data_IF_296194966378
#
_entry.id   IF_296194966378
#
_cell.length_a   1.000
_cell.length_b   1.000
_cell.length_c   1.000
_cell.angle_alpha   90.00
_cell.angle_beta   90.00
_cell.angle_gamma   90.00
#
_symmetry.space_group_name_H-M   'P 1'
#
loop_
_entity.id
_entity.type
_entity.pdbx_description
1 polymer ?
#
# COMPACT_ATOMS: atom_id res chain seq x y z
N UNK A 1 32.12 24.28 -24.20
CA UNK A 1 32.53 22.68 -24.01
C UNK A 1 31.38 21.62 -23.34
N UNK A 2 30.18 21.57 -23.65
CA UNK A 2 29.03 20.98 -22.73
C UNK A 2 29.61 19.51 -23.12
N UNK A 3 29.68 19.19 -21.68
CA UNK A 3 29.76 18.10 -21.26
C UNK A 3 28.41 16.98 -20.99
N UNK A 4 27.80 16.83 -22.37
CA UNK A 4 26.99 15.87 -21.79
C UNK A 4 27.00 14.24 -21.50
N UNK A 5 26.79 14.34 -20.08
CA UNK A 5 26.78 13.09 -19.45
C UNK A 5 25.55 12.10 -20.58
N UNK A 6 25.97 11.47 -21.22
CA UNK A 6 25.40 9.83 -21.68
C UNK A 6 25.39 8.99 -20.36
N UNK A 7 24.09 8.97 -19.92
CA UNK A 7 23.47 7.40 -18.82
C UNK A 7 24.23 6.09 -19.99
N UNK A 8 24.45 5.08 -19.55
CA UNK A 8 24.32 4.26 -19.93
C UNK A 8 22.79 3.82 -21.25
N UNK A 9 22.77 3.62 -22.22
CA UNK A 9 21.60 2.61 -22.50
C UNK A 9 21.40 1.49 -22.54
N UNK A 10 20.36 1.14 -21.29
CA UNK A 10 20.78 -0.53 -21.19
C UNK A 10 19.84 -1.10 -22.25
N UNK A 11 20.26 -1.89 -23.47
CA UNK A 11 20.53 -2.47 -24.37
C UNK A 11 19.24 -3.69 -23.85
N UNK A 12 17.83 -3.77 -24.17
CA UNK A 12 17.08 -4.82 -23.16
C UNK A 12 17.50 -6.38 -24.06
N UNK A 13 18.07 -6.86 -23.02
CA UNK A 13 18.60 -7.94 -23.70
C UNK A 13 17.03 -9.09 -23.79
N UNK A 14 17.33 -9.39 -25.28
CA UNK A 14 16.07 -10.42 -25.41
C UNK A 14 16.53 -11.45 -24.52
N UNK A 15 15.28 -12.09 -23.15
CA UNK A 15 15.47 -13.32 -22.73
C UNK A 15 14.43 -14.38 -23.41
N UNK A 16 14.45 -15.45 -23.01
CA UNK A 16 13.98 -16.53 -23.81
C UNK A 16 13.22 -17.42 -23.10
N UNK A 17 12.30 -17.92 -23.19
CA UNK A 17 11.30 -18.61 -22.40
C UNK A 17 12.15 -20.03 -21.46
N UNK A 18 11.84 -20.15 -20.36
CA UNK A 18 12.64 -21.66 -19.67
C UNK A 18 11.88 -22.14 -20.25
N UNK A 19 12.53 -23.32 -20.20
CA UNK A 19 11.83 -24.85 -20.46
C UNK A 19 12.32 -25.88 -19.66
N UNK A 20 12.73 -25.60 -18.24
CA UNK A 20 12.45 -26.58 -17.48
C UNK A 20 12.61 -25.95 -15.56
N UNK A 21 11.58 -24.66 -15.75
CA UNK A 21 11.31 -24.21 -14.95
C UNK A 21 9.53 -24.41 -14.93
N UNK A 22 8.59 -23.18 -13.98
CA UNK A 22 7.66 -22.12 -13.93
C UNK A 22 7.99 -21.01 -14.39
N UNK A 23 7.54 -20.05 -15.17
CA UNK A 23 8.10 -18.76 -16.02
C UNK A 23 6.84 -18.25 -16.02
N UNK A 24 7.03 -16.61 -15.73
CA UNK A 24 6.43 -15.66 -16.15
C UNK A 24 5.83 -15.75 -17.66
N UNK A 25 4.78 -16.04 -18.17
CA UNK A 25 4.10 -16.40 -19.73
C UNK A 25 4.06 -15.47 -20.08
N UNK A 26 2.99 -14.30 -19.47
CA UNK A 26 2.39 -13.35 -19.95
C UNK A 26 1.94 -12.34 -19.19
N UNK A 27 1.78 -10.99 -19.13
CA UNK A 27 1.48 -10.38 -17.98
C UNK A 27 0.44 -8.90 -19.27
N UNK A 28 -1.30 -8.59 -18.68
CA UNK A 28 -1.76 -7.44 -19.27
C UNK A 28 -1.51 -6.06 -18.51
N UNK A 29 -0.68 -5.25 -18.68
CA UNK A 29 -0.78 -4.37 -18.05
C UNK A 29 -1.62 -3.32 -18.46
N UNK A 30 -2.32 -2.83 -19.33
CA UNK A 30 -3.13 -2.05 -19.59
C UNK A 30 -4.38 -2.54 -20.46
N UNK A 31 -5.73 -3.37 -19.49
CA UNK A 31 -7.00 -4.12 -19.77
C UNK A 31 -7.54 -2.22 -20.25
N UNK A 32 -8.41 -2.58 -20.99
CA UNK A 32 -9.40 -1.72 -21.07
C UNK A 32 -10.64 -1.22 -20.20
N UNK A 33 -11.55 -0.39 -20.09
CA UNK A 33 -12.38 -0.54 -19.15
C UNK A 33 -13.98 -0.38 -19.54
N UNK A 34 -15.07 -0.45 -19.18
CA UNK A 34 -16.52 -0.44 -19.72
C UNK A 34 -16.78 0.59 -20.76
N UNK A 35 -16.21 1.68 -20.71
CA UNK A 35 -16.44 2.94 -21.34
C UNK A 35 -15.94 2.79 -22.91
N UNK A 36 -14.38 2.04 -22.80
CA UNK A 36 -13.84 1.94 -23.93
C UNK A 36 -13.86 0.48 -24.69
N UNK A 37 -15.23 -0.42 -24.59
CA UNK A 37 -15.21 -1.50 -24.77
C UNK A 37 -14.64 -2.55 -24.48
N UNK A 38 -13.89 -2.59 -22.97
CA UNK A 38 -12.96 -3.42 -22.80
C UNK A 38 -13.65 -4.76 -21.93
N UNK A 39 -12.71 -6.00 -22.09
CA UNK A 39 -12.94 -7.19 -21.75
C UNK A 39 -13.11 -7.53 -20.58
N UNK A 40 -13.90 -8.33 -20.04
CA UNK A 40 -13.45 -8.42 -18.11
C UNK A 40 -13.04 -10.11 -18.67
N UNK A 41 -11.80 -10.02 -18.52
CA UNK A 41 -10.79 -10.94 -18.69
C UNK A 41 -10.84 -12.28 -17.75
N UNK A 42 -11.33 -12.16 -16.40
CA UNK A 42 -11.40 -13.35 -15.17
C UNK A 42 -13.23 -13.47 -15.45
N UNK A 43 -13.99 -13.34 -15.79
CA UNK A 43 -15.54 -13.05 -15.78
C UNK A 43 -16.18 -12.79 -14.78
N UNK A 44 -15.52 -11.80 -13.85
CA UNK A 44 -16.09 -11.39 -12.52
C UNK A 44 -17.13 -10.29 -13.00
N UNK A 45 -17.22 -9.79 -13.62
CA UNK A 45 -18.65 -9.21 -14.29
C UNK A 45 -18.18 -7.53 -14.01
N UNK A 46 -16.64 -7.20 -13.88
CA UNK A 46 -15.95 -6.07 -13.55
C UNK A 46 -14.96 -5.80 -14.99
N UNK A 47 -14.82 -4.43 -14.99
CA UNK A 47 -13.29 -4.27 -16.03
C UNK A 47 -12.46 -3.63 -16.18
N UNK A 48 -11.42 -3.55 -16.41
CA UNK A 48 -10.33 -2.17 -16.51
C UNK A 48 -9.15 -2.56 -15.58
N UNK A 49 -8.43 -1.69 -15.06
CA UNK A 49 -7.54 -1.79 -14.42
C UNK A 49 -7.13 -1.97 -12.78
N UNK A 50 -8.06 -1.77 -12.35
CA UNK A 50 -8.26 -2.44 -10.96
C UNK A 50 -8.78 -3.69 -10.72
N UNK A 51 -9.31 -4.71 -12.14
CA UNK A 51 -9.43 -5.57 -11.62
C UNK A 51 -8.85 -6.99 -12.57
N UNK A 52 -8.59 -6.28 -14.28
CA UNK A 52 -8.08 -7.37 -14.92
C UNK A 52 -6.81 -7.19 -15.64
N UNK A 53 -5.90 -6.25 -14.53
CA UNK A 53 -4.34 -6.61 -14.88
C UNK A 53 -3.82 -8.13 -14.11
N UNK A 54 -3.03 -8.58 -14.99
CA UNK A 54 -3.24 -10.06 -14.81
C UNK A 54 -1.20 -10.29 -15.11
N UNK A 55 -0.94 -11.49 -14.16
CA UNK A 55 0.35 -12.15 -14.47
C UNK A 55 0.09 -13.77 -15.01
N UNK A 56 0.60 -14.26 -15.77
CA UNK A 56 0.42 -15.66 -16.35
C UNK A 56 1.78 -16.15 -15.32
N UNK A 57 1.53 -17.34 -15.43
CA UNK A 57 2.25 -18.49 -15.04
C UNK A 57 2.21 -19.70 -15.94
N UNK A 58 3.28 -20.41 -16.31
CA UNK A 58 3.00 -21.73 -17.09
C UNK A 58 4.14 -22.87 -16.74
N UNK A 59 3.58 -23.64 -16.95
CA UNK A 59 4.48 -24.66 -16.36
C UNK A 59 4.64 -25.40 -17.44
N UNK A 60 6.66 -25.15 -18.17
CA UNK A 60 6.97 -26.16 -19.39
C UNK A 60 7.05 -27.24 -19.25
N UNK A 61 7.34 -27.93 -17.73
CA UNK A 61 7.87 -29.37 -17.49
C UNK A 61 6.88 -30.37 -17.65
N UNK A 62 7.23 -31.46 -17.77
CA UNK A 62 6.78 -32.80 -17.83
C UNK A 62 6.08 -33.22 -16.47
N UNK A 63 5.97 -32.79 -15.39
CA UNK A 63 6.04 -32.70 -13.94
C UNK A 63 4.87 -31.72 -13.18
N UNK A 64 3.84 -32.08 -12.37
CA UNK A 64 3.40 -31.69 -11.45
C UNK A 64 3.77 -30.49 -10.78
N UNK A 65 3.75 -29.31 -10.68
CA UNK A 65 4.57 -28.35 -9.03
C UNK A 65 3.83 -28.02 -8.45
N UNK A 66 3.55 -28.21 -7.00
CA UNK A 66 3.05 -27.21 -6.53
C UNK A 66 3.66 -25.90 -5.97
N UNK A 67 3.09 -25.09 -6.30
CA UNK A 67 3.86 -23.19 -6.39
C UNK A 67 2.76 -22.55 -5.14
N UNK A 68 2.43 -23.15 -4.53
CA UNK A 68 2.08 -22.94 -3.32
C UNK A 68 3.05 -22.59 -1.97
N UNK A 69 2.24 -21.05 -1.56
CA UNK A 69 3.59 -20.61 -1.01
C UNK A 69 4.72 -19.95 -1.54
N UNK A 70 4.52 -19.57 -3.09
CA UNK A 70 5.42 -19.15 -3.53
C UNK A 70 4.77 -17.58 -3.94
N UNK A 71 5.66 -16.42 -4.20
CA UNK A 71 5.54 -15.31 -4.22
C UNK A 71 5.35 -14.44 -5.43
N UNK A 72 4.55 -13.77 -5.28
CA UNK A 72 4.38 -12.61 -6.71
C UNK A 72 4.73 -11.24 -6.39
N UNK A 73 5.39 -10.62 -7.32
CA UNK A 73 5.71 -9.17 -6.97
C UNK A 73 6.06 -8.26 -8.44
N UNK A 74 5.74 -7.01 -7.88
CA UNK A 74 6.07 -5.80 -8.93
C UNK A 74 7.31 -4.95 -8.47
N UNK A 75 8.30 -5.26 -8.85
CA UNK A 75 9.44 -4.38 -8.14
C UNK A 75 9.85 -5.06 -6.80
N UNK A 76 11.04 -5.36 -6.37
CA UNK A 76 11.83 -5.74 -5.37
C UNK A 76 11.64 -4.76 -4.91
N UNK A 77 11.39 -4.53 -2.97
CA UNK A 77 11.48 -3.43 -2.51
C UNK A 77 10.42 -2.20 -2.59
N UNK A 78 9.22 -1.95 -3.80
CA UNK A 78 8.60 -0.95 -4.21
C UNK A 78 7.45 -1.84 -5.05
N UNK A 79 6.73 -0.98 -5.69
CA UNK A 79 5.30 -1.42 -6.29
C UNK A 79 4.62 -1.35 -5.25
N UNK A 80 3.53 -2.64 -5.74
CA UNK A 80 2.17 -2.59 -5.18
C UNK A 80 2.73 -3.94 -3.83
N UNK A 81 2.10 -4.46 -3.28
CA UNK A 81 2.51 -5.66 -2.09
C UNK A 81 2.70 -7.07 -2.41
N UNK A 82 3.83 -7.67 -2.28
CA UNK A 82 3.93 -8.77 -2.96
C UNK A 82 3.04 -9.74 -2.47
N UNK A 83 2.48 -10.83 -3.53
CA UNK A 83 1.47 -11.69 -2.84
C UNK A 83 2.06 -13.25 -2.39
N UNK A 84 1.58 -13.96 -1.72
CA UNK A 84 1.86 -15.23 -1.33
C UNK A 84 0.62 -16.46 -2.36
N UNK A 85 1.01 -17.03 -2.88
CA UNK A 85 0.15 -17.84 -3.45
C UNK A 85 -0.56 -19.37 -2.54
N UNK A 86 -1.51 -19.15 -2.61
CA UNK A 86 -2.42 -20.27 -2.04
C UNK A 86 -1.97 -21.84 -2.14
N UNK A 87 -1.99 -21.85 -0.54
CA UNK A 87 -1.21 -22.82 -0.04
C UNK A 87 -2.19 -24.17 -0.65
N UNK A 88 -1.05 -24.94 -1.71
CA UNK A 88 -2.21 -26.85 -2.42
C UNK A 88 -2.39 -26.02 -3.86
N UNK A 89 -1.81 -24.97 -4.20
CA UNK A 89 -1.68 -25.10 -5.60
C UNK A 89 -0.56 -25.78 -6.29
N UNK A 90 -1.29 -26.79 -7.38
CA UNK A 90 -0.63 -27.37 -7.65
C UNK A 90 -0.77 -27.00 -9.26
N UNK A 91 0.22 -26.45 -10.45
CA UNK A 91 0.29 -26.40 -11.63
C UNK A 91 0.57 -27.90 -12.61
N UNK A 92 -0.32 -28.34 -13.08
CA UNK A 92 0.03 -29.55 -13.99
C UNK A 92 1.07 -29.29 -15.15
N UNK A 93 1.64 -30.48 -15.56
CA UNK A 93 2.36 -30.22 -16.81
C UNK A 93 1.76 -29.22 -17.85
N UNK A 94 2.61 -28.62 -18.40
CA UNK A 94 1.89 -27.80 -19.78
C UNK A 94 0.83 -26.95 -19.46
N UNK A 95 0.84 -26.71 -18.19
CA UNK A 95 -1.03 -25.96 -17.68
C UNK A 95 -0.39 -23.90 -17.66
N UNK A 96 -1.13 -23.37 -17.84
CA UNK A 96 -1.03 -22.27 -17.51
C UNK A 96 -2.18 -21.59 -16.64
N UNK A 97 -1.65 -20.96 -15.44
CA UNK A 97 -2.43 -20.43 -14.15
C UNK A 97 -2.76 -18.44 -14.24
N UNK A 98 -3.69 -17.42 -14.65
CA UNK A 98 -3.48 -16.09 -14.43
C UNK A 98 -4.28 -16.04 -13.26
N UNK A 99 -3.13 -15.01 -12.86
CA UNK A 99 -3.49 -14.15 -11.27
C UNK A 99 -4.00 -13.05 -11.75
N UNK A 100 -5.25 -12.87 -11.27
CA UNK A 100 -5.55 -10.86 -11.31
C UNK A 100 -5.67 -10.04 -10.01
N UNK A 101 -5.49 -9.01 -10.90
CA UNK A 101 -5.19 -7.87 -9.78
C UNK A 101 -6.51 -7.79 -8.83
N UNK A 102 -7.65 -7.67 -9.42
CA UNK A 102 -9.00 -7.95 -8.64
C UNK A 102 -8.95 -9.29 -7.02
N UNK A 103 -7.71 -9.86 -7.34
CA UNK A 103 -7.81 -10.90 -5.80
C UNK A 103 -6.13 -10.41 -5.62
N UNK A 104 -5.38 -10.57 -6.44
CA UNK A 104 -3.83 -10.75 -5.43
C UNK A 104 -3.39 -8.89 -5.39
N UNK A 105 -4.15 -7.99 -5.75
CA UNK A 105 -3.43 -6.45 -5.17
C UNK A 105 -2.40 -6.16 -6.04
N UNK A 106 -1.94 -6.96 -6.90
CA UNK A 106 -0.63 -6.60 -7.75
C UNK A 106 -0.93 -5.80 -8.88
N UNK A 107 0.16 -4.01 -8.89
CA UNK A 107 -0.68 -3.42 -9.76
C UNK A 107 0.44 -3.25 -10.39
N UNK A 108 0.13 -2.87 -12.04
CA UNK A 108 1.83 -2.58 -12.95
C UNK A 108 1.73 -0.97 -13.42
N UNK A 109 2.32 -0.24 -13.05
CA UNK A 109 2.55 0.96 -14.04
C UNK A 109 2.73 0.95 -15.42
N UNK A 110 1.76 1.91 -15.87
CA UNK A 110 1.38 2.52 -17.12
C UNK A 110 2.45 3.01 -17.99
N UNK A 111 3.00 4.00 -16.98
CA UNK A 111 4.33 5.06 -17.71
C UNK A 111 5.35 4.54 -17.28
N UNK A 112 5.59 4.17 -16.18
CA UNK A 112 7.14 4.46 -16.01
C UNK A 112 7.68 3.12 -16.06
N UNK A 113 7.07 2.08 -16.32
CA UNK A 113 7.30 0.77 -16.71
C UNK A 113 7.26 -0.08 -15.04
N UNK A 114 7.85 -1.42 -15.22
CA UNK A 114 8.15 -2.47 -14.10
C UNK A 114 8.07 -3.45 -14.81
N UNK A 115 8.90 -4.56 -13.25
CA UNK A 115 9.54 -6.11 -13.22
C UNK A 115 8.51 -6.83 -12.31
N UNK A 116 7.98 -7.50 -13.14
CA UNK A 116 7.10 -9.00 -12.30
C UNK A 116 8.30 -9.47 -12.18
N UNK A 117 8.17 -10.32 -10.89
CA UNK A 117 8.79 -11.41 -10.06
C UNK A 117 8.50 -12.74 -9.50
N UNK A 118 9.04 -13.63 -9.95
CA UNK A 118 8.04 -15.18 -8.84
C UNK A 118 9.13 -15.77 -8.27
N UNK A 119 8.91 -15.53 -6.85
CA UNK A 119 9.74 -16.03 -6.13
C UNK A 119 9.42 -17.57 -5.11
N UNK A 120 9.90 -18.50 -4.74
CA UNK A 120 9.60 -19.40 -4.49
C UNK A 120 9.19 -19.25 -3.02
N UNK A 121 8.82 -20.37 -2.02
CA UNK A 121 8.28 -20.29 -0.84
C UNK A 121 9.86 -19.83 0.32
N UNK A 122 10.99 -20.39 -0.50
CA UNK A 122 12.42 -19.66 0.21
C UNK A 122 12.75 -18.15 0.11
N UNK A 123 11.56 -17.91 -1.07
CA UNK A 123 12.02 -16.17 -1.01
C UNK A 123 12.97 -16.09 -2.49
N UNK A 124 13.60 -17.64 -3.20
CA UNK A 124 14.42 -17.14 -4.53
C UNK A 124 13.81 -17.13 -5.38
N UNK A 125 14.26 -15.90 -6.18
CA UNK A 125 13.86 -15.54 -7.07
C UNK A 125 13.76 -16.58 -8.21
N UNK A 126 12.88 -17.38 -9.36
CA UNK A 126 12.88 -17.98 -9.92
C UNK A 126 12.22 -17.62 -11.68
N UNK A 127 12.42 -16.81 -11.61
CA UNK A 127 11.60 -15.76 -13.10
C UNK A 127 11.51 -14.02 -12.97
N UNK A 128 11.79 -13.74 -14.01
CA UNK A 128 11.57 -12.30 -13.49
C UNK A 128 11.63 -11.83 -14.78
N UNK A 129 10.20 -11.24 -15.20
CA UNK A 129 10.25 -9.77 -16.51
C UNK A 129 10.13 -8.87 -16.49
N UNK A 130 10.03 -8.20 -17.46
CA UNK A 130 10.20 -6.00 -17.15
C UNK A 130 9.59 -6.00 -18.55
N UNK A 131 9.27 -4.55 -18.56
CA UNK A 131 8.81 -3.67 -19.58
C UNK A 131 8.80 -2.40 -19.09
N UNK A 132 9.16 -1.54 -20.14
CA UNK A 132 10.02 -0.27 -20.32
C UNK A 132 8.46 0.83 -19.96
N UNK A 133 9.11 2.09 -19.58
CA UNK A 133 8.21 3.24 -18.93
C UNK A 133 7.42 3.93 -20.59
N UNK A 134 6.50 4.48 -20.66
CA UNK A 134 5.68 4.55 -21.49
C UNK A 134 5.50 4.08 -23.06
N UNK A 135 5.60 2.59 -22.36
CA UNK A 135 5.45 1.35 -23.71
C UNK A 135 4.05 0.64 -23.52
N UNK A 136 3.40 0.93 -22.44
CA UNK A 136 2.16 -0.03 -22.56
C UNK A 136 1.40 0.50 -23.42
N UNK A 137 0.16 -0.47 -24.20
CA UNK A 137 -1.22 0.15 -24.82
C UNK A 137 -2.40 -0.94 -24.45
N UNK A 138 -3.09 -0.14 -24.41
CA UNK A 138 -4.35 -0.47 -24.54
C UNK A 138 -4.93 -2.31 -25.25
N UNK A 139 -4.64 -3.34 -23.62
CA UNK A 139 -5.14 -4.45 -24.32
C UNK A 139 -4.26 -5.14 -24.90
N UNK A 140 -2.76 -4.43 -25.05
CA UNK A 140 -2.02 -5.40 -25.76
C UNK A 140 -1.04 -5.89 -24.73
N UNK A 141 -0.92 -7.10 -24.45
CA UNK A 141 -0.02 -8.01 -23.10
C UNK A 141 1.90 -7.66 -23.84
N UNK A 142 1.97 -7.88 -22.22
CA UNK A 142 4.23 -8.34 -23.22
C UNK A 142 4.18 -9.97 -22.77
N UNK A 143 4.65 -11.00 -23.43
CA UNK A 143 5.00 -12.56 -23.66
C UNK A 143 5.84 -12.82 -24.24
N UNK A 144 6.26 -14.09 -23.95
CA UNK A 144 7.32 -14.46 -24.77
C UNK A 144 6.86 -14.19 -26.41
N UNK A 145 7.03 -13.68 -27.43
CA UNK A 145 6.55 -14.01 -28.80
C UNK A 145 6.87 -15.24 -29.16
N UNK A 146 5.91 -15.82 -30.37
CA UNK A 146 5.88 -17.37 -30.72
C UNK A 146 6.94 -17.44 -31.73
N UNK A 147 7.16 -16.25 -32.56
CA UNK A 147 8.24 -16.71 -33.65
C UNK A 147 9.92 -16.29 -33.30
N UNK A 148 10.09 -15.47 -32.33
CA UNK A 148 11.59 -15.11 -31.65
C UNK A 148 11.85 -15.91 -30.31
N UNK A 149 10.70 -16.37 -30.16
CA UNK A 149 11.21 -17.42 -28.42
C UNK A 149 11.40 -16.01 -27.38
N UNK A 150 11.19 -14.99 -27.52
CA UNK A 150 11.85 -13.56 -26.73
C UNK A 150 10.38 -12.93 -25.96
N UNK A 151 10.90 -11.99 -24.82
CA UNK A 151 10.20 -11.66 -23.89
C UNK A 151 9.69 -10.34 -25.09
N UNK A 152 8.58 -9.73 -25.17
CA UNK A 152 8.49 -8.84 -25.77
C UNK A 152 6.68 -8.17 -25.77
N UNK A 153 6.34 -7.41 -25.85
CA UNK A 153 5.42 -6.20 -26.29
C UNK A 153 4.65 -6.97 -27.46
N UNK A 154 3.70 -7.98 -27.33
CA UNK A 154 2.58 -8.58 -28.42
C UNK A 154 2.22 -7.30 -29.47
N UNK A 155 2.57 -6.90 -29.75
CA UNK A 155 1.77 -5.49 -30.87
C UNK A 155 0.81 -6.17 -31.91
N UNK A 156 0.45 -7.09 -32.25
CA UNK A 156 0.14 -7.87 -32.83
C UNK A 156 -1.02 -8.92 -32.63
N UNK A 157 -0.81 -9.23 -31.00
CA UNK A 157 -1.53 -10.14 -30.30
C UNK A 157 -2.36 -9.43 -29.11
N UNK A 158 -3.42 -10.88 -28.89
CA UNK A 158 -4.31 -9.98 -27.87
C UNK A 158 -4.27 -11.07 -26.39
N UNK A 159 -4.86 -10.33 -25.49
CA UNK A 159 -4.54 -11.16 -24.02
C UNK A 159 -4.89 -12.48 -24.39
N UNK A 160 -4.07 -13.53 -23.69
CA UNK A 160 -4.22 -15.29 -24.04
C UNK A 160 -4.72 -15.90 -22.35
N UNK A 161 -4.99 -14.90 -21.35
CA UNK A 161 -5.22 -15.66 -19.98
C UNK A 161 -5.67 -17.20 -20.15
N UNK A 162 -5.03 -17.98 -19.26
CA UNK A 162 -5.72 -19.56 -19.75
C UNK A 162 -4.82 -20.46 -20.97
N UNK A 163 -3.55 -19.68 -21.73
CA UNK A 163 -3.36 -20.50 -22.85
C UNK A 163 -2.02 -20.04 -23.61
N UNK A 164 -1.16 -20.41 -24.66
CA UNK A 164 -0.76 -19.66 -25.61
C UNK A 164 -0.64 -18.84 -25.86
N UNK A 165 0.50 -17.68 -25.98
CA UNK A 165 0.05 -16.40 -26.58
C UNK A 165 0.08 -16.47 -28.05
N UNK A 166 0.10 -17.00 -29.11
CA UNK A 166 -0.01 -17.54 -30.25
C UNK A 166 -1.39 -18.11 -30.25
N UNK A 167 -2.29 -18.21 -29.77
CA UNK A 167 -3.53 -18.69 -29.69
C UNK A 167 -4.48 -17.59 -29.53
N UNK A 168 -6.07 -18.04 -30.05
CA UNK A 168 -7.15 -17.21 -29.49
C UNK A 168 -7.55 -17.46 -28.23
N UNK A 169 -7.90 -16.37 -27.63
CA UNK A 169 -8.16 -16.65 -25.65
C UNK A 169 -9.44 -17.40 -26.09
N UNK A 170 -9.32 -18.35 -24.71
CA UNK A 170 -10.45 -19.42 -24.88
C UNK A 170 -11.30 -19.21 -24.21
N UNK A 171 -11.42 -17.67 -23.16
CA UNK A 171 -12.39 -17.08 -22.72
C UNK A 171 -12.32 -17.03 -21.15
N UNK A 172 -13.03 -16.36 -20.45
CA UNK A 172 -13.12 -16.36 -19.01
C UNK A 172 -12.57 -17.53 -18.15
N UNK A 173 -13.16 -18.74 -18.71
CA UNK A 173 -13.01 -20.22 -17.68
C UNK A 173 -11.94 -20.58 -18.66
N UNK A 174 -11.16 -20.07 -17.75
CA UNK A 174 -9.25 -20.72 -17.52
C UNK A 174 -8.86 -20.89 -16.18
N UNK A 175 -8.05 -21.33 -15.92
CA UNK A 175 -7.33 -21.67 -14.55
C UNK A 175 -6.89 -20.74 -13.75
N UNK A 176 -7.77 -20.17 -13.20
CA UNK A 176 -7.09 -19.03 -12.10
C UNK A 176 -6.91 -19.15 -11.02
N UNK A 177 -5.26 -18.14 -10.41
CA UNK A 177 -5.07 -18.30 -9.35
C UNK A 177 -5.43 -17.07 -8.67
N UNK A 178 -4.76 -17.32 -7.24
CA UNK A 178 -5.38 -17.03 -6.17
C UNK A 178 -3.74 -16.80 -5.65
N UNK A 179 -3.34 -15.17 -5.06
CA UNK A 179 -2.57 -14.96 -4.03
C UNK A 179 -3.39 -14.01 -3.25
N UNK A 180 -2.71 -14.15 -1.70
CA UNK A 180 -3.08 -12.93 -0.49
C UNK A 180 -1.39 -12.54 -0.49
N UNK A 181 -1.52 -11.25 -0.36
CA UNK A 181 -1.05 -9.69 -0.11
C UNK A 181 -1.03 -10.14 2.06
N UNK A 182 0.11 -10.10 1.94
CA UNK A 182 0.69 -10.46 3.51
C UNK A 182 -0.04 -9.09 4.27
N UNK A 183 -1.45 -8.81 3.88
CA UNK A 183 -2.11 -7.67 4.54
C UNK A 183 -2.73 -8.05 6.03
N UNK A 184 -1.64 -7.76 7.12
CA UNK A 184 -1.85 -7.96 8.98
C UNK A 184 -3.37 -7.59 9.11
N UNK A 185 -3.76 -6.98 8.61
CA UNK A 185 -5.24 -6.18 8.99
C UNK A 185 -6.59 -7.10 8.73
N UNK A 186 -6.24 -8.36 7.57
CA UNK A 186 -6.97 -9.21 6.88
C UNK A 186 -6.94 -10.51 7.77
N UNK A 187 -8.10 -10.36 8.66
CA UNK A 187 -8.26 -11.79 9.50
C UNK A 187 -9.54 -12.18 8.73
N UNK A 188 -9.15 -13.86 8.46
CA UNK A 188 -10.14 -14.96 7.94
C UNK A 188 -10.73 -15.79 9.20
N UNK A 189 -12.35 -15.92 9.11
CA UNK A 189 -12.97 -16.21 9.86
C UNK A 189 -13.72 -15.20 11.03
N UNK A 190 -13.98 -16.10 12.39
CA UNK A 190 -14.94 -15.70 13.83
C UNK A 190 -14.14 -15.47 14.51
N UNK A 191 -13.99 -14.90 15.51
CA UNK A 191 -13.82 -15.14 17.22
C UNK A 191 -14.82 -14.02 18.02
N UNK A 192 -14.94 -14.50 19.31
CA UNK A 192 -15.39 -13.43 20.08
C UNK A 192 -14.55 -13.42 21.19
N UNK A 193 -14.16 -11.95 21.17
CA UNK A 193 -12.98 -11.41 22.59
C UNK A 193 -14.59 -11.01 23.89
N UNK A 194 -14.06 -11.79 24.99
CA UNK A 194 -14.68 -11.79 25.78
C UNK A 194 -13.83 -11.13 27.27
N UNK A 195 -14.39 -9.88 27.86
CA UNK A 195 -13.77 -9.29 28.92
C UNK A 195 -14.35 -7.35 29.28
N UNK A 196 -14.20 -6.40 29.93
CA UNK A 196 -14.35 -5.34 30.71
C UNK A 196 -13.69 -5.05 29.07
N UNK A 197 -15.36 -4.32 28.60
CA UNK A 197 -15.20 -3.39 27.07
C UNK A 197 -15.15 -1.94 27.48
N UNK A 198 -14.63 -1.19 26.62
CA UNK A 198 -14.30 0.15 26.95
C UNK A 198 -14.75 0.67 25.68
N UNK A 199 -16.13 0.94 24.99
CA UNK A 199 -16.52 1.22 23.81
C UNK A 199 -16.03 2.68 23.21
N UNK A 200 -15.79 4.02 24.14
CA UNK A 200 -15.26 5.40 23.88
C UNK A 200 -16.34 6.06 23.24
N UNK A 201 -17.70 5.40 23.83
CA UNK A 201 -19.08 6.71 23.08
C UNK A 201 -19.04 7.48 24.08
N UNK A 202 -18.55 7.78 25.44
CA UNK A 202 -18.80 8.61 26.36
C UNK A 202 -17.61 7.85 27.51
N UNK A 203 -17.30 9.26 28.21
CA UNK A 203 -16.75 9.48 29.26
C UNK A 203 -16.36 7.68 30.73
N UNK A 204 -18.16 7.54 30.20
CA UNK A 204 -18.57 6.15 30.80
C UNK A 204 -18.74 5.11 30.68
N UNK A 205 -18.88 4.92 29.16
CA UNK A 205 -19.50 3.73 28.25
C UNK A 205 -18.48 2.56 28.37
N UNK A 206 -19.05 1.64 29.22
CA UNK A 206 -18.43 0.37 29.34
C UNK A 206 -19.32 -0.82 29.72
N UNK A 207 -18.76 -1.68 29.13
CA UNK A 207 -19.60 -3.60 29.24
C UNK A 207 -18.45 -4.14 30.59
N UNK A 208 -19.06 -4.30 31.49
CA UNK A 208 -18.27 -4.54 32.80
C UNK A 208 -18.07 -6.41 32.22
N UNK A 209 -18.92 -7.09 31.65
CA UNK A 209 -18.64 -8.45 30.73
C UNK A 209 -19.22 -8.55 29.79
N UNK A 210 -18.32 -7.45 28.71
CA UNK A 210 -18.40 -7.53 27.47
C UNK A 210 -17.85 -8.46 26.41
N UNK A 211 -18.53 -8.39 24.96
CA UNK A 211 -18.12 -9.55 24.49
C UNK A 211 -18.23 -8.60 23.05
N UNK A 212 -17.53 -8.51 22.26
CA UNK A 212 -16.67 -8.52 20.74
C UNK A 212 -16.49 -9.31 19.71
N UNK A 213 -17.84 -9.51 18.58
CA UNK A 213 -17.29 -10.57 17.74
C UNK A 213 -16.85 -9.39 16.69
N UNK A 214 -15.35 -9.91 16.48
CA UNK A 214 -14.48 -9.87 14.97
C UNK A 214 -15.01 -11.21 13.87
N UNK A 215 -15.39 -10.55 12.54
CA UNK A 215 -15.87 -11.48 11.28
C UNK A 215 -14.80 -11.13 10.44
N UNK A 216 -13.81 -11.44 9.77
CA UNK A 216 -13.31 -11.09 8.74
C UNK A 216 -12.47 -9.95 8.87
N UNK A 217 -12.03 -9.25 10.27
CA UNK A 217 -11.38 -8.26 10.54
C UNK A 217 -12.15 -7.11 10.84
N UNK A 218 -13.51 -7.21 11.32
CA UNK A 218 -14.46 -6.47 10.75
C UNK A 218 -15.58 -6.37 12.18
N UNK A 219 -15.82 -5.75 13.27
CA UNK A 219 -16.27 -5.80 14.25
C UNK A 219 -17.97 -6.03 13.94
N UNK A 220 -18.38 -6.87 14.00
CA UNK A 220 -19.95 -7.14 13.53
C UNK A 220 -20.76 -7.14 14.90
N UNK A 221 -20.89 -7.09 15.87
CA UNK A 221 -21.66 -6.76 17.22
C UNK A 221 -20.69 -6.74 18.28
N UNK A 222 -21.21 -5.96 19.04
CA UNK A 222 -20.55 -5.50 20.80
C UNK A 222 -22.08 -5.54 21.57
N UNK A 223 -21.53 -6.42 22.92
CA UNK A 223 -22.98 -6.55 23.63
C UNK A 223 -22.15 -7.44 25.40
N UNK A 224 -23.26 -7.10 26.07
CA UNK A 224 -23.32 -7.44 27.38
C UNK A 224 -23.55 -8.45 27.47
N UNK A 225 -22.42 -9.50 28.17
CA UNK A 225 -23.24 -10.75 28.51
C UNK A 225 -24.55 -10.87 29.08
N UNK A 226 -25.26 -10.27 29.81
CA UNK A 226 -26.31 -10.18 30.26
C UNK A 226 -27.96 -9.91 29.42
N UNK A 227 -27.36 -10.11 28.14
CA UNK A 227 -28.00 -9.52 26.65
C UNK A 227 -28.88 -11.17 25.79
N UNK A 228 -27.22 -12.00 26.49
CA UNK A 228 -27.41 -13.07 26.03
C UNK A 228 -26.74 -13.23 24.66
N UNK A 229 -26.70 -14.40 23.88
CA UNK A 229 -25.60 -14.62 23.20
C UNK A 229 -26.87 -14.36 21.44
N UNK A 230 -26.06 -13.21 20.64
CA UNK A 230 -26.91 -12.94 19.19
C UNK A 230 -26.67 -13.84 18.23
N UNK A 231 -27.55 -13.94 17.27
CA UNK A 231 -27.63 -15.03 16.39
C UNK A 231 -26.19 -15.02 15.59
N UNK A 232 -25.99 -14.08 14.91
CA UNK A 232 -24.64 -14.30 14.69
C UNK A 232 -23.40 -13.90 14.99
N UNK A 233 -23.72 -15.14 16.43
CA UNK A 233 -22.64 -15.10 17.14
C UNK A 233 -22.51 -16.48 17.68
N UNK A 234 -23.36 -17.04 17.19
CA UNK A 234 -24.07 -18.22 17.58
C UNK A 234 -22.91 -19.44 16.53
N UNK A 235 -21.87 -19.96 17.43
CA UNK A 235 -20.47 -20.86 17.21
C UNK A 235 -19.71 -20.34 16.82
N UNK A 236 -19.47 -19.45 17.01
CA UNK A 236 -18.24 -18.43 16.91
C UNK A 236 -17.25 -18.95 18.15
N UNK A 237 -16.52 -18.91 17.94
CA UNK A 237 -15.36 -19.82 19.10
C UNK A 237 -15.07 -18.08 20.23
N UNK A 238 -14.86 -18.71 21.56
CA UNK A 238 -15.00 -17.56 22.49
C UNK A 238 -13.76 -17.34 22.74
N UNK A 239 -13.22 -16.55 23.20
CA UNK A 239 -11.91 -16.34 23.71
C UNK A 239 -11.95 -15.15 25.07
N UNK A 240 -11.65 -15.72 26.24
CA UNK A 240 -12.00 -15.68 27.10
C UNK A 240 -10.68 -14.58 27.43
N UNK A 241 -10.21 -13.48 27.55
CA UNK A 241 -8.63 -12.31 27.99
C UNK A 241 -8.69 -12.35 28.85
N UNK A 242 -9.84 -11.79 30.09
CA UNK A 242 -9.04 -11.65 31.70
C UNK A 242 -8.97 -9.98 31.46
N UNK A 243 -8.95 -9.62 30.40
CA UNK A 243 -8.69 -8.25 30.14
C UNK A 243 -9.16 -7.17 30.00
N UNK A 244 -9.24 -5.82 29.76
CA UNK A 244 -9.70 -4.50 29.70
C UNK A 244 -9.80 -4.49 28.25
N UNK A 245 -10.65 -4.67 27.31
CA UNK A 245 -10.35 -4.26 25.90
C UNK A 245 -10.72 -2.69 25.23
N UNK A 246 -9.82 -1.99 24.51
CA UNK A 246 -9.86 -0.70 24.30
C UNK A 246 -9.69 -0.78 23.10
N UNK A 247 -10.25 0.01 22.17
CA UNK A 247 -9.82 0.72 20.88
C UNK A 247 -8.37 1.03 20.83
N UNK A 248 -7.72 0.53 19.55
CA UNK A 248 -6.73 0.78 19.55
C UNK A 248 -6.22 2.37 19.31
N UNK A 249 -5.25 2.99 20.09
CA UNK A 249 -4.68 4.34 19.54
C UNK A 249 -4.36 4.78 18.36
N UNK A 250 -5.06 6.01 17.73
CA UNK A 250 -4.82 6.16 16.58
C UNK A 250 -3.92 7.91 17.13
N UNK A 251 -2.43 7.29 16.60
CA UNK A 251 -1.38 8.93 16.36
C UNK A 251 -1.67 9.50 15.02
N UNK A 252 -2.57 10.48 15.42
CA UNK A 252 -2.56 11.13 13.85
C UNK A 252 -1.31 12.39 13.41
N UNK A 253 -0.43 12.44 14.21
CA UNK A 253 0.70 13.02 14.07
C UNK A 253 2.07 12.93 14.77
N UNK A 254 2.69 12.04 14.04
CA UNK A 254 4.36 11.65 14.82
C UNK A 254 5.27 12.57 13.46
N UNK A 255 6.40 11.98 13.93
CA UNK A 255 8.02 11.98 13.23
C UNK A 255 8.52 10.45 12.95
N UNK A 256 7.61 9.60 12.99
CA UNK A 256 7.96 8.00 13.90
C UNK A 256 9.43 7.57 13.22
N UNK A 257 10.14 8.04 12.40
CA UNK A 257 11.60 7.56 11.61
C UNK A 257 12.29 8.27 13.17
N UNK A 258 11.94 9.58 13.90
CA UNK A 258 13.00 10.25 14.49
C UNK A 258 12.72 9.84 16.28
N UNK A 259 11.40 9.00 16.19
CA UNK A 259 11.23 7.85 17.80
C UNK A 259 12.64 7.17 18.23
N UNK A 260 13.66 6.91 17.15
CA UNK A 260 15.27 6.46 17.89
C UNK A 260 16.09 7.22 18.86
N UNK A 261 15.52 9.06 18.51
CA UNK A 261 16.03 10.01 19.03
C UNK A 261 16.10 10.03 20.71
N UNK A 262 17.09 9.99 21.32
CA UNK A 262 16.68 10.76 22.89
C UNK A 262 15.75 12.18 22.95
N UNK A 263 15.49 12.52 23.93
CA UNK A 263 14.65 13.71 24.44
C UNK A 263 16.24 14.31 24.32
N UNK A 264 15.73 15.39 23.48
CA UNK A 264 16.96 16.43 23.71
C UNK A 264 16.49 17.95 24.09
N UNK A 265 17.31 18.03 25.39
CA UNK A 265 17.42 19.09 26.10
C UNK A 265 18.27 20.20 25.37
N UNK A 266 17.77 21.18 24.74
CA UNK A 266 18.50 22.01 23.50
C UNK A 266 18.98 23.22 24.78
N UNK A 267 18.69 23.41 25.91
CA UNK A 267 18.49 24.39 27.43
C UNK A 267 18.36 26.00 26.77
N UNK A 268 17.07 26.15 25.39
CA UNK A 268 16.71 27.47 25.52
C UNK A 268 15.77 27.53 25.62
N UNK A 269 14.85 28.38 25.73
CA UNK A 269 12.86 28.82 26.11
C UNK A 269 12.54 28.62 24.77
N UNK A 270 12.64 27.86 24.06
CA UNK A 270 12.31 27.21 22.74
C UNK A 270 12.32 28.44 21.74
N UNK A 271 11.33 28.44 20.77
CA UNK A 271 11.39 29.43 19.06
C UNK A 271 10.07 30.04 18.87
N UNK A 272 10.31 30.75 18.22
CA UNK A 272 8.51 31.05 17.52
C UNK A 272 8.39 30.62 16.92
N UNK A 273 9.18 29.95 15.72
CA UNK A 273 8.44 29.36 14.64
C UNK A 273 9.81 27.74 14.36
N UNK A 274 9.58 27.11 13.32
CA UNK A 274 10.08 25.94 12.98
C UNK A 274 11.32 26.42 12.71
N UNK A 275 11.11 27.31 11.37
CA UNK A 275 12.61 27.79 11.18
C UNK A 275 13.61 27.97 11.95
N UNK A 276 13.61 28.79 12.67
CA UNK A 276 14.41 29.03 13.76
C UNK A 276 15.26 27.83 14.76
N UNK A 277 14.21 27.09 14.69
CA UNK A 277 14.91 25.27 15.79
C UNK A 277 15.59 24.76 14.50
N UNK A 278 14.99 24.21 13.25
CA UNK A 278 15.53 23.64 12.40
C UNK A 278 16.89 24.49 11.91
N UNK A 279 17.17 25.85 11.75
CA UNK A 279 18.44 26.26 11.64
C UNK A 279 19.39 26.42 12.77
N UNK A 280 18.94 26.04 13.99
CA UNK A 280 19.95 25.65 14.76
C UNK A 280 21.15 24.85 14.86
N UNK A 281 22.22 24.91 14.69
CA UNK A 281 23.01 23.63 14.87
C UNK A 281 23.38 22.94 16.03
N UNK A 282 22.82 22.82 16.78
CA UNK A 282 23.01 21.93 17.53
C UNK A 282 21.85 20.62 17.09
N UNK A 283 20.86 21.72 16.23
CA UNK A 283 19.57 20.43 15.77
C UNK A 283 19.95 19.20 14.89
N UNK A 284 21.59 19.62 13.80
CA UNK A 284 21.54 18.56 13.38
C UNK A 284 22.41 17.48 14.17
N UNK A 285 23.16 18.26 15.32
CA UNK A 285 24.28 17.37 16.28
C UNK A 285 23.15 16.22 16.67
N UNK A 286 21.81 16.44 17.40
CA UNK A 286 21.17 16.04 18.36
C UNK A 286 20.06 15.15 17.69
N UNK A 287 20.12 14.90 16.01
CA UNK A 287 19.72 13.74 15.57
C UNK A 287 20.91 12.73 15.24
N UNK A 288 22.11 13.05 15.05
CA UNK A 288 23.10 12.43 15.12
C UNK A 288 23.24 11.60 15.73
N UNK A 289 22.52 9.91 15.51
CA UNK A 289 22.45 9.11 16.94
C UNK A 289 23.45 7.95 16.14
N UNK A 290 24.28 8.33 15.18
CA UNK A 290 25.10 7.16 14.72
C UNK A 290 24.63 5.79 13.69
N UNK A 291 23.45 6.36 13.54
CA UNK A 291 22.56 5.16 12.79
C UNK A 291 22.22 6.41 11.65
N UNK A 292 21.60 5.05 10.59
CA UNK A 292 20.92 6.07 9.03
C UNK A 292 19.26 5.90 10.03
N UNK A 293 18.32 7.67 9.90
CA UNK A 293 16.81 7.33 10.30
C UNK A 293 16.42 6.73 9.19
N UNK A 294 17.14 7.08 8.05
CA UNK A 294 16.34 6.11 6.82
C UNK A 294 16.36 4.57 5.63
N UNK A 295 17.37 4.05 7.05
CA UNK A 295 17.06 2.74 7.18
C UNK A 295 15.82 1.96 7.15
N UNK A 296 15.28 0.98 7.02
CA UNK A 296 14.15 0.32 7.12
C UNK A 296 14.32 0.26 8.86
N UNK A 297 14.87 -0.15 9.48
CA UNK A 297 14.91 -0.75 10.96
C UNK A 297 14.43 0.74 11.73
N UNK A 298 14.94 1.48 11.53
CA UNK A 298 14.60 2.81 12.09
C UNK A 298 12.60 2.82 11.88
N UNK A 299 11.77 2.49 10.87
CA UNK A 299 10.41 2.64 10.69
C UNK A 299 9.76 1.33 12.10
N UNK A 300 10.93 0.02 11.33
CA UNK A 300 10.20 -1.20 12.19
C UNK A 300 10.21 -1.02 14.20
N UNK A 301 11.16 -0.60 14.27
CA UNK A 301 11.61 0.24 15.42
C UNK A 301 10.17 1.09 16.05
N UNK A 302 10.15 2.05 15.13
CA UNK A 302 9.17 3.38 15.62
C UNK A 302 7.66 2.22 15.77
N UNK A 303 7.25 1.47 14.48
CA UNK A 303 5.98 1.00 14.93
C UNK A 303 6.16 -0.32 16.19
N UNK A 304 7.35 -0.52 15.96
CA UNK A 304 7.23 -1.62 17.58
C UNK A 304 6.93 -0.94 18.74
N UNK A 305 7.18 0.45 19.06
CA UNK A 305 7.28 1.40 20.20
C UNK A 305 5.49 1.82 20.05
N UNK A 306 5.07 2.25 18.69
CA UNK A 306 3.79 2.25 18.58
C UNK A 306 3.14 1.65 18.94
N UNK A 307 3.17 -0.04 18.55
CA UNK A 307 2.61 -1.02 19.23
C UNK A 307 2.63 -0.97 20.53
N UNK A 308 3.56 -1.01 21.42
CA UNK A 308 3.90 -1.03 22.77
C UNK A 308 3.23 -0.03 23.67
N UNK A 309 3.15 1.17 22.55
CA UNK A 309 2.37 2.40 23.46
C UNK A 309 0.61 1.75 23.36
N UNK A 310 0.34 0.87 22.63
CA UNK A 310 -1.32 0.82 22.31
C UNK A 310 -1.57 1.53 21.32
N UNK A 311 -0.82 1.92 20.08
CA UNK A 311 -0.94 2.37 18.94
C UNK A 311 -1.03 1.25 17.89
N UNK A 312 -2.69 1.39 17.04
CA UNK A 312 -2.52 0.47 16.02
C UNK A 312 -2.19 1.00 14.67
N UNK A 313 -2.36 2.85 14.68
CA UNK A 313 -1.92 3.24 13.53
C UNK A 313 -1.40 4.90 14.27
N UNK A 314 -0.59 5.14 13.05
CA UNK A 314 0.18 6.39 13.21
C UNK A 314 0.06 6.96 11.65
N UNK A 315 0.29 8.50 11.91
CA UNK A 315 1.02 9.04 11.37
C UNK A 315 2.15 9.95 11.26
N UNK A 316 3.13 9.79 9.83
CA UNK A 316 4.63 10.33 10.16
C UNK A 316 5.66 9.45 10.02
N UNK A 317 5.54 8.78 9.13
CA UNK A 317 6.44 7.44 8.88
C UNK A 317 7.20 8.09 7.53
N UNK A 318 7.94 7.58 7.24
CA UNK A 318 9.05 7.36 6.16
C UNK A 318 8.34 7.19 4.76
N UNK A 319 8.87 8.16 4.06
CA UNK A 319 8.29 8.30 2.68
C UNK A 319 9.22 7.14 1.55
N UNK A 320 9.93 6.22 2.07
CA UNK A 320 11.10 5.35 1.45
C UNK A 320 11.28 4.27 1.92
N UNK A 321 11.34 3.05 1.32
CA UNK A 321 11.16 2.05 1.39
C UNK A 321 10.14 1.94 2.68
N UNK A 322 8.94 1.55 1.85
CA UNK A 322 7.98 1.67 2.53
C UNK A 322 7.16 0.31 2.82
N UNK A 323 7.25 -0.23 1.54
CA UNK A 323 7.17 -2.30 1.42
C UNK A 323 7.66 -2.39 2.68
N UNK A 324 8.47 -2.34 3.00
CA UNK A 324 9.76 -3.10 4.35
C UNK A 324 9.15 -3.09 5.51
N UNK A 325 7.75 -2.03 5.86
CA UNK A 325 7.48 -1.54 7.30
C UNK A 325 5.49 -1.20 7.09
N UNK A 326 5.24 -0.86 5.94
CA UNK A 326 4.23 -0.60 5.76
C UNK A 326 2.66 -1.57 6.36
N UNK A 327 3.52 -2.67 6.07
CA UNK A 327 1.87 -3.68 6.74
C UNK A 327 2.57 -4.47 7.64
N UNK A 328 3.72 -4.13 8.63
CA UNK A 328 4.14 -5.38 9.35
C UNK A 328 3.58 -5.23 11.14
N UNK A 329 3.40 -3.95 11.48
CA UNK A 329 3.25 -4.45 13.57
C UNK A 329 1.98 -2.86 13.89
N UNK A 330 2.28 -1.58 12.98
CA UNK A 330 1.22 -0.69 13.11
C UNK A 330 0.73 -0.10 11.25
N UNK A 331 -0.42 0.40 11.58
CA UNK A 331 -0.73 1.11 10.39
C UNK A 331 -0.20 2.26 9.82
N UNK A 332 0.53 2.36 9.22
CA UNK A 332 0.41 3.79 8.63
C UNK A 332 -0.53 4.86 7.64
N UNK A 333 -1.06 5.51 7.91
CA UNK A 333 -2.02 6.16 7.74
C UNK A 333 -1.70 7.00 6.62
N UNK A 334 -0.70 7.15 6.26
CA UNK A 334 -0.31 7.94 4.73
C UNK A 334 0.01 6.98 3.77
N UNK A 335 -0.42 5.81 4.05
CA UNK A 335 -0.18 4.50 3.10
C UNK A 335 -1.20 3.51 2.56
N UNK A 336 -1.14 2.52 2.05
CA UNK A 336 -2.23 1.61 1.47
C UNK A 336 -2.90 1.33 2.88
N UNK A 337 -4.14 1.50 3.32
CA UNK A 337 -5.14 1.35 4.13
C UNK A 337 -6.27 0.41 4.14
N UNK A 338 -6.74 -0.37 4.12
CA UNK A 338 -7.71 -0.95 3.53
C UNK A 338 -8.56 -1.37 2.24
N UNK A 339 -7.60 -1.36 1.15
CA UNK A 339 -7.87 -1.18 -0.15
C UNK A 339 -7.03 -0.07 -0.84
N UNK A 340 -6.92 0.61 -0.22
CA UNK A 340 -6.47 2.14 -0.90
C UNK A 340 -5.33 3.07 -0.06
N UNK A 341 -5.12 3.62 -1.07
CA UNK A 341 -3.90 4.77 -0.42
C UNK A 341 -4.22 6.31 -0.63
N UNK A 342 -5.26 7.04 -0.54
CA UNK A 342 -5.19 8.58 -1.23
C UNK A 342 -5.30 9.79 0.41
N UNK A 343 -4.08 9.41 0.98
CA UNK A 343 -3.75 10.39 2.37
C UNK A 343 -2.81 11.16 1.50
N UNK A 344 -2.66 12.14 1.30
CA UNK A 344 -1.23 13.27 0.84
C UNK A 344 -0.78 13.57 2.20
N UNK A 345 0.77 13.68 2.36
CA UNK A 345 1.38 14.37 3.40
C UNK A 345 1.92 15.73 3.12
N UNK A 346 2.53 16.53 3.64
CA UNK A 346 2.91 17.54 3.41
C UNK A 346 3.77 18.55 4.04
N UNK A 347 5.33 18.16 4.34
CA UNK A 347 5.81 18.31 5.70
C UNK A 347 6.40 19.55 5.57
N UNK A 348 6.93 19.93 4.46
CA UNK A 348 7.99 21.17 4.46
C UNK A 348 6.75 22.89 4.30
N UNK A 349 7.62 23.46 4.50
CA UNK A 349 7.62 24.76 3.94
C UNK A 349 6.34 25.02 2.48
N UNK A 350 5.39 25.65 2.58
CA UNK A 350 4.27 26.05 1.77
C UNK A 350 5.25 26.62 0.40
N UNK A 351 5.42 26.91 -0.50
CA UNK A 351 6.27 28.16 -1.15
C UNK A 351 5.02 29.04 -1.66
N UNK A 352 5.04 29.98 -1.77
CA UNK A 352 3.88 30.85 -2.17
C UNK A 352 3.47 30.95 -3.63
N UNK A 353 3.73 30.39 -4.34
CA UNK A 353 3.69 29.90 -5.69
C UNK A 353 3.25 27.94 -5.62
N UNK A 354 2.63 27.16 -4.81
CA UNK A 354 2.17 25.99 -3.93
C UNK A 354 1.12 25.75 -4.59
N UNK A 355 0.86 25.16 -6.12
CA UNK A 355 -0.29 25.01 -6.48
C UNK A 355 -0.98 24.09 -6.30
N UNK A 356 -1.11 23.05 -5.52
CA UNK A 356 -1.97 21.78 -5.00
C UNK A 356 -2.88 21.23 -5.80
N UNK A 357 -2.16 21.10 -7.13
CA UNK A 357 -3.52 20.28 -8.13
C UNK A 357 -4.34 19.16 -7.63
N UNK A 358 -2.78 18.66 -7.04
CA UNK A 358 -3.08 16.73 -7.28
C UNK A 358 -4.57 16.68 -5.87
N UNK A 359 -4.57 17.92 -4.48
CA UNK A 359 -5.27 17.81 -3.71
C UNK A 359 -6.38 18.13 -4.33
N UNK A 360 -6.66 19.37 -5.54
CA UNK A 360 -7.57 19.35 -5.77
C UNK A 360 -8.21 18.83 -6.83
N UNK A 361 -7.20 17.47 -7.52
CA UNK A 361 -8.21 16.73 -8.41
C UNK A 361 -8.80 15.89 -7.65
N UNK A 362 -7.92 14.89 -6.51
CA UNK A 362 -8.17 14.02 -5.55
C UNK A 362 -9.57 14.38 -4.92
N UNK A 363 -9.56 15.82 -4.23
CA UNK A 363 -10.91 16.21 -3.91
C UNK A 363 -12.36 16.42 -4.74
N UNK A 364 -12.08 16.94 -6.14
CA UNK A 364 -13.03 16.69 -7.26
C UNK A 364 -13.39 15.44 -7.34
N UNK A 365 -12.38 14.41 -7.42
CA UNK A 365 -12.71 12.98 -7.62
C UNK A 365 -13.55 11.96 -6.94
N UNK A 366 -13.37 12.48 -5.44
CA UNK A 366 -13.94 12.34 -4.24
C UNK A 366 -12.50 11.04 -3.87
N UNK A 367 -11.56 11.15 -4.74
CA UNK A 367 -10.96 9.73 -3.94
C UNK A 367 -9.69 10.66 -2.91
N UNK A 368 -9.33 11.87 -2.61
CA UNK A 368 -8.55 12.33 -1.58
C UNK A 368 -9.40 11.93 -0.46
N UNK A 369 -9.02 11.25 0.87
CA UNK A 369 -9.31 10.75 1.94
C UNK A 369 -8.87 11.95 3.26
N UNK A 370 -7.32 12.36 3.17
CA UNK A 370 -6.79 12.87 4.35
C UNK A 370 -5.71 13.87 3.41
N UNK A 371 -5.59 14.76 3.80
CA UNK A 371 -4.23 15.95 3.14
C UNK A 371 -3.88 16.42 4.59
N UNK A 372 -2.51 15.72 4.75
CA UNK A 372 -2.15 16.16 6.54
C UNK A 372 -0.76 17.09 5.82
N UNK A 373 -0.63 18.50 7.08
CA UNK A 373 -0.24 19.42 6.48
C UNK A 373 0.09 19.99 7.83
N UNK A 374 1.71 19.78 7.72
CA UNK A 374 2.77 20.95 8.77
C UNK A 374 2.32 22.41 8.32
N UNK A 375 1.53 23.09 9.09
CA UNK A 375 1.43 24.45 8.57
C UNK A 375 1.09 25.12 9.94
N UNK A 376 1.49 26.47 9.84
CA UNK A 376 1.61 27.67 11.21
C UNK A 376 2.33 27.05 12.34
N UNK A 377 3.56 26.12 11.99
CA UNK A 377 4.32 25.39 12.94
C UNK A 377 5.12 26.73 13.64
N UNK A 378 4.36 27.79 14.33
CA UNK A 378 4.80 28.94 15.20
C UNK A 378 4.00 29.64 15.74
N UNK A 379 4.50 30.98 16.54
CA UNK A 379 3.28 32.07 16.71
C UNK A 379 3.84 33.27 16.32
N UNK A 380 4.44 33.78 15.84
CA UNK A 380 4.50 34.75 14.84
C UNK A 380 3.68 35.11 13.48
N UNK A 381 3.71 36.21 12.67
CA UNK A 381 3.14 36.23 11.76
C UNK A 381 3.55 35.50 10.56
N UNK A 382 4.73 35.34 9.94
CA UNK A 382 5.55 34.66 9.46
C UNK A 382 4.42 32.99 9.42
N UNK A 383 4.50 32.39 10.28
CA UNK A 383 3.87 31.06 10.77
C UNK A 383 2.68 31.43 10.24
N UNK A 384 1.75 32.27 10.74
CA UNK A 384 0.51 32.84 10.30
C UNK A 384 -0.35 32.86 8.69
N UNK A 385 0.63 33.79 8.38
CA UNK A 385 0.83 33.65 6.51
C UNK A 385 1.22 32.77 5.83
N UNK A 386 1.43 31.33 6.42
CA UNK A 386 1.13 29.95 5.47
C UNK A 386 -0.09 30.13 5.41
N UNK A 387 -1.21 29.97 5.88
CA UNK A 387 -2.50 29.84 5.83
C UNK A 387 -3.10 30.29 4.43
N UNK A 388 -2.46 31.65 4.40
CA UNK A 388 -2.86 32.26 3.42
C UNK A 388 -2.76 32.00 1.58
N UNK A 389 -1.57 30.64 1.89
CA UNK A 389 -1.47 30.29 0.67
C UNK A 389 -2.25 29.33 0.51
N UNK A 390 -3.00 29.07 1.29
CA UNK A 390 -4.34 28.01 1.15
C UNK A 390 -4.89 28.20 0.45
N UNK A 391 -6.02 29.82 0.92
CA UNK A 391 -6.75 30.76 0.38
C UNK A 391 -6.68 30.88 -0.80
N UNK A 392 -5.11 31.50 -1.01
CA UNK A 392 -5.64 32.26 -2.36
C UNK A 392 -4.72 31.28 -3.56
N UNK A 393 -5.23 29.66 -3.08
CA UNK A 393 -4.91 28.47 -4.04
C UNK A 393 -5.84 27.57 -4.13
N UNK A 394 -7.06 28.39 -3.40
CA UNK A 394 -8.13 27.21 -3.57
C UNK A 394 -7.82 25.85 -2.76
N UNK A 395 -7.04 25.76 -1.98
CA UNK A 395 -6.53 24.25 -1.16
C UNK A 395 -7.28 24.20 0.08
N UNK A 396 -8.21 25.15 0.61
CA UNK A 396 -9.25 24.84 1.88
C UNK A 396 -10.08 23.47 1.62
N UNK A 397 -9.78 22.67 1.30
CA UNK A 397 -10.73 21.39 1.16
C UNK A 397 -11.53 20.68 2.09
N UNK A 398 -12.12 19.87 2.15
CA UNK A 398 -13.14 19.74 3.54
C UNK A 398 -12.19 18.43 3.74
N UNK A 399 -11.03 17.82 3.53
CA UNK A 399 -10.33 16.62 3.73
C UNK A 399 -8.78 17.06 4.20
N UNK A 400 -8.67 18.58 4.38
CA UNK A 400 -7.56 19.37 4.98
C UNK A 400 -7.57 18.92 6.64
N UNK A 401 -6.14 18.21 7.15
CA UNK A 401 -5.71 18.17 8.55
C UNK A 401 -4.45 18.96 8.55
N UNK A 402 -4.67 19.82 9.61
CA UNK A 402 -3.93 20.72 9.95
C UNK A 402 -3.20 20.15 11.00
N UNK A 403 -1.71 20.03 10.85
CA UNK A 403 -0.65 19.83 11.86
C UNK A 403 -0.05 20.91 12.10
N UNK A 404 -0.03 20.75 14.09
CA UNK A 404 0.45 22.15 14.17
C UNK A 404 -0.70 23.32 14.33
N UNK A 405 -0.44 23.79 13.63
CA UNK A 405 -1.47 25.20 13.31
C UNK A 405 -1.40 26.45 14.37
N UNK A 406 -0.47 26.14 15.17
CA UNK A 406 0.12 27.10 16.36
C UNK A 406 -0.27 28.60 16.19
N UNK A 407 0.41 29.13 14.84
CA UNK A 407 0.31 30.10 14.55
C UNK A 407 -1.49 30.97 14.30
N UNK A 408 -2.06 30.12 14.29
CA UNK A 408 -3.68 30.31 13.65
C UNK A 408 -4.47 31.02 14.49
N UNK A 409 -5.25 31.95 14.06
CA UNK A 409 -6.29 32.97 15.24
C UNK A 409 -7.50 32.27 15.36
N UNK A 410 -8.52 32.85 15.70
CA UNK A 410 -10.10 32.62 15.60
C UNK A 410 -10.45 32.92 13.98
N UNK A 411 -9.66 33.66 13.61
CA UNK A 411 -10.20 34.07 12.12
C UNK A 411 -9.53 33.40 11.00
N UNK A 412 -8.80 32.45 11.05
CA UNK A 412 -8.40 31.28 10.22
C UNK A 412 -9.14 29.97 10.32
N UNK A 413 -9.71 30.25 12.02
CA UNK A 413 -10.60 28.81 12.21
C UNK A 413 -12.13 29.06 12.35
N UNK A 414 -12.45 29.81 11.54
CA UNK A 414 -14.19 30.27 11.42
C UNK A 414 -14.64 30.46 10.33
#
# INVERSE_FOLDING_TARGET
MLMTSLGPVMVASAQTAPTDAIYINEILVSPNNEQYDGTDWNGDGSMGTYNDQFVELHNPTSDAIDIGGWWLDDISDGGSPACSIGWGTVLEAGAYIAFYRSWTGIEFDFWDGDTVRLLDGSGAEIDSVSYEGEDSDWDVPYGYDSLSGNWAKLSEGSPTPGGANDLEWGGANHLQGNCYPPQDHVHSGAYILEGRVVTMVSESDVIEDGRVLVRDGIIEAVWSAAEGTPATAAGVISIQTSGTIYPGFIDPHNHAKYNLIPLWDHGTNGWDNRYQWQSYSGYSDAKDIGCSLYDSSAMRFAELRAVAGGNTALQGSSTSSTDTFETMLARNIELYNFGKDYIHTKVTELESDYSGQHIKDGNSSGELDAWFLHLAEGVDESSRAEFDILVANDLLVGEVVIVHGTGLTQTELS
#
